data_IF_588396072125
#
_entry.id   IF_588396072125
#
_cell.length_a   1.000
_cell.length_b   1.000
_cell.length_c   1.000
_cell.angle_alpha   90.00
_cell.angle_beta   90.00
_cell.angle_gamma   90.00
#
_symmetry.space_group_name_H-M   'P 1'
#
loop_
_entity.id
_entity.type
_entity.pdbx_description
1 polymer ?
#
# COMPACT_ATOMS: atom_id res chain seq x y z
N UNK A 1 -23.83 -9.70 17.31
CA UNK A 1 -24.16 -9.54 15.65
C UNK A 1 -22.67 -9.79 15.41
N UNK A 2 -22.29 -11.17 14.91
CA UNK A 2 -20.88 -11.80 14.54
C UNK A 2 -20.90 -11.25 13.40
N UNK A 3 -19.56 -10.28 13.01
CA UNK A 3 -19.06 -10.57 11.33
C UNK A 3 -18.29 -11.03 11.39
N UNK A 4 -18.55 -12.02 10.18
CA UNK A 4 -18.31 -13.40 9.09
C UNK A 4 -16.88 -13.10 8.97
N UNK A 5 -15.80 -13.06 9.64
CA UNK A 5 -14.12 -12.49 9.72
C UNK A 5 -13.97 -13.21 8.26
N UNK A 6 -14.33 -12.96 7.20
CA UNK A 6 -13.00 -14.02 5.74
C UNK A 6 -11.86 -13.81 6.47
N UNK A 7 -11.36 -14.73 6.41
CA UNK A 7 -9.80 -14.90 6.75
C UNK A 7 -9.02 -14.12 5.81
N UNK A 8 -8.69 -12.52 5.85
CA UNK A 8 -7.48 -12.22 4.54
C UNK A 8 -6.44 -11.95 5.53
N UNK A 9 -5.59 -12.68 5.19
CA UNK A 9 -4.34 -12.89 5.71
C UNK A 9 -3.44 -11.32 5.45
N UNK A 10 -2.97 -10.81 6.79
CA UNK A 10 -2.37 -9.41 7.01
C UNK A 10 -1.34 -8.89 5.85
N UNK A 11 -1.96 -7.71 5.05
CA UNK A 11 -1.33 -6.76 4.24
C UNK A 11 -0.43 -5.58 4.55
N UNK A 12 0.45 -5.34 4.23
CA UNK A 12 1.15 -3.90 4.28
C UNK A 12 0.30 -2.94 3.33
N UNK A 13 -0.19 -1.80 3.71
CA UNK A 13 -1.19 -0.49 3.00
C UNK A 13 -0.07 0.24 2.99
N UNK A 14 -0.01 1.24 2.21
CA UNK A 14 0.77 2.41 1.74
C UNK A 14 0.43 3.58 1.37
N UNK A 15 0.18 4.37 2.87
CA UNK A 15 -0.23 5.66 2.48
C UNK A 15 1.03 6.80 2.12
N UNK A 16 0.36 7.53 0.74
CA UNK A 16 1.02 8.76 0.45
C UNK A 16 0.24 9.75 1.04
N UNK A 17 0.94 10.59 2.06
CA UNK A 17 0.41 11.84 2.98
C UNK A 17 1.03 13.38 2.34
N UNK A 18 -0.29 13.86 2.04
CA UNK A 18 0.11 14.93 1.25
C UNK A 18 -0.84 16.00 2.28
N UNK A 19 -1.25 15.68 3.87
CA UNK A 19 -2.29 16.38 4.46
C UNK A 19 -1.27 17.55 4.95
N UNK A 20 -2.40 17.85 6.52
CA UNK A 20 -1.90 18.93 7.72
C UNK A 20 -0.44 18.17 8.04
N UNK A 21 0.72 19.30 7.84
CA UNK A 21 1.77 18.47 8.90
C UNK A 21 2.72 18.11 7.26
N UNK A 22 2.12 17.85 6.26
CA UNK A 22 3.64 17.48 5.27
C UNK A 22 3.12 18.32 4.25
N UNK A 23 4.94 18.62 3.20
CA UNK A 23 4.32 19.29 2.06
C UNK A 23 3.80 18.48 0.87
N UNK A 24 3.09 18.99 0.22
CA UNK A 24 2.69 18.29 -1.07
C UNK A 24 3.91 17.34 -1.87
N UNK A 25 4.04 16.29 -2.28
CA UNK A 25 4.89 15.83 -3.33
C UNK A 25 4.94 16.49 -4.54
N UNK A 26 5.69 16.63 -5.59
CA UNK A 26 5.89 16.83 -6.43
C UNK A 26 5.00 16.15 -7.40
N UNK A 27 4.25 16.38 -8.94
CA UNK A 27 3.40 15.46 -9.61
C UNK A 27 4.14 14.61 -10.04
N UNK A 28 5.57 14.41 -10.53
CA UNK A 28 6.63 13.81 -11.33
C UNK A 28 6.50 12.45 -10.42
N UNK A 29 7.13 13.17 -9.32
CA UNK A 29 7.58 12.14 -8.09
C UNK A 29 6.74 11.53 -7.40
N UNK A 30 5.69 12.35 -7.18
CA UNK A 30 4.47 11.21 -6.79
C UNK A 30 4.04 9.98 -7.78
N UNK A 31 4.07 10.91 -9.18
CA UNK A 31 3.63 9.48 -10.51
C UNK A 31 4.29 8.30 -10.03
N UNK A 32 5.67 8.58 -10.11
CA UNK A 32 7.26 7.61 -10.08
C UNK A 32 6.65 6.66 -8.71
N UNK A 33 6.83 7.44 -7.80
CA UNK A 33 6.35 6.42 -6.73
C UNK A 33 5.20 5.66 -6.72
N UNK A 34 4.33 6.35 -6.52
CA UNK A 34 2.72 5.46 -7.14
C UNK A 34 3.01 4.49 -8.32
N UNK A 35 3.82 4.58 -9.03
CA UNK A 35 3.66 3.76 -10.08
C UNK A 35 4.65 2.68 -9.54
N UNK A 36 6.09 2.76 -9.31
CA UNK A 36 7.22 2.01 -8.54
C UNK A 36 6.50 1.00 -7.14
N UNK A 37 5.87 1.56 -6.67
CA UNK A 37 5.11 0.65 -5.51
C UNK A 37 4.21 -0.51 -5.93
N UNK A 38 3.06 0.22 -6.83
CA UNK A 38 2.34 -0.75 -7.49
C UNK A 38 3.18 -1.84 -8.30
N UNK A 39 4.03 -1.49 -9.15
CA UNK A 39 4.98 -2.11 -10.05
C UNK A 39 5.26 -3.77 -8.73
N UNK A 40 5.77 -2.93 -7.85
CA UNK A 40 5.88 -4.27 -6.83
C UNK A 40 4.79 -4.86 -6.16
N UNK A 41 3.76 -4.48 -6.40
CA UNK A 41 2.14 -4.92 -5.95
C UNK A 41 1.90 -4.77 -4.51
N UNK A 42 2.88 -3.18 -4.05
CA UNK A 42 2.04 -2.80 -3.17
C UNK A 42 0.66 -1.83 -3.04
N UNK A 43 -0.26 -1.86 -2.20
CA UNK A 43 -1.37 -0.98 -1.84
C UNK A 43 -0.91 -0.12 -1.49
N UNK A 44 -1.59 1.02 -2.25
CA UNK A 44 -1.09 2.24 -2.56
C UNK A 44 -2.43 3.37 -2.22
N UNK A 45 -2.38 4.29 -1.33
CA UNK A 45 -3.65 5.51 -1.37
C UNK A 45 -3.18 6.38 -1.15
N UNK A 46 -3.33 7.52 -1.49
CA UNK A 46 -3.16 8.51 -1.39
C UNK A 46 -4.40 9.55 -0.41
N UNK A 47 -3.15 10.28 0.65
CA UNK A 47 -3.82 10.76 1.40
C UNK A 47 -4.08 12.60 1.53
N UNK A 48 -4.73 13.19 1.34
CA UNK A 48 -4.59 14.59 0.75
C UNK A 48 -5.16 15.56 2.24
N UNK A 49 -5.30 16.95 2.30
CA UNK A 49 -5.94 17.74 3.75
C UNK A 49 -7.16 17.44 3.64
N UNK A 50 -7.94 16.28 3.20
CA UNK A 50 -9.27 16.28 3.08
C UNK A 50 -9.89 14.51 3.32
N UNK A 51 -9.16 13.98 3.37
CA UNK A 51 -9.06 12.66 3.17
C UNK A 51 -8.62 11.29 3.79
N UNK A 52 -7.86 12.27 5.22
CA UNK A 52 -7.43 11.88 6.49
C UNK A 52 -8.00 10.77 7.19
N UNK A 53 -9.55 10.80 7.07
CA UNK A 53 -10.05 9.89 8.17
C UNK A 53 -10.88 8.86 7.32
N UNK A 54 -10.52 9.24 6.07
CA UNK A 54 -10.70 7.76 5.16
C UNK A 54 -9.70 6.84 4.67
N UNK A 55 -8.58 7.27 5.39
CA UNK A 55 -7.41 6.45 5.08
C UNK A 55 -6.84 5.87 6.47
N UNK A 56 -7.13 6.43 7.81
CA UNK A 56 -7.26 5.54 8.90
C UNK A 56 -8.15 5.17 9.13
N UNK A 57 -9.66 4.75 8.27
CA UNK A 57 -10.50 4.14 8.32
C UNK A 57 -10.07 2.44 7.76
N UNK A 58 -8.88 2.49 6.85
CA UNK A 58 -8.56 1.49 6.82
C UNK A 58 -7.35 0.62 6.90
N UNK A 59 -7.18 1.48 7.99
CA UNK A 59 -5.87 0.45 9.08
C UNK A 59 -6.73 -0.59 9.97
N UNK A 60 -8.34 -0.40 9.48
CA UNK A 60 -9.23 -1.14 10.55
C UNK A 60 -9.55 -2.33 10.93
N UNK A 61 -9.24 -3.29 9.38
CA UNK A 61 -9.18 -4.61 8.89
C UNK A 61 -7.77 -5.43 9.79
N UNK A 62 -7.29 -4.92 10.34
CA UNK A 62 -6.10 -5.90 11.61
C UNK A 62 -4.90 -5.48 10.21
N UNK A 63 -4.83 -4.75 9.31
CA UNK A 63 -3.69 -4.92 8.55
C UNK A 63 -2.60 -3.74 8.91
N UNK A 64 -1.19 -4.06 8.37
CA UNK A 64 -0.32 -3.04 8.75
C UNK A 64 -0.26 -1.97 7.71
N UNK A 65 0.09 -0.46 8.46
CA UNK A 65 0.06 0.56 7.70
C UNK A 65 1.28 1.48 7.46
N UNK A 66 2.27 1.75 6.87
CA UNK A 66 2.88 2.58 6.34
C UNK A 66 2.47 4.07 6.04
N UNK A 67 2.64 5.09 6.64
CA UNK A 67 2.35 6.41 5.85
C UNK A 67 3.92 7.19 6.03
N UNK A 68 3.70 7.02 4.04
CA UNK A 68 4.63 8.43 3.99
C UNK A 68 4.57 9.68 3.29
N UNK A 69 5.21 10.39 3.78
CA UNK A 69 5.55 12.13 3.68
C UNK A 69 6.61 12.67 3.59
N UNK A 70 6.37 14.09 3.49
CA UNK A 70 7.34 14.67 3.55
C UNK A 70 6.92 15.77 4.75
N UNK A 71 7.81 15.29 5.90
CA UNK A 71 6.32 15.41 7.46
C UNK A 71 7.38 16.92 8.03
N UNK A 72 6.49 18.04 7.79
CA UNK A 72 7.38 19.29 8.86
C UNK A 72 8.06 19.30 10.06
N UNK A 73 7.15 17.91 10.76
CA UNK A 73 7.58 17.50 11.78
C UNK A 73 8.29 16.45 12.27
N UNK A 74 8.67 16.04 13.29
CA UNK A 74 9.27 14.73 13.62
C UNK A 74 8.03 13.59 13.76
N UNK A 75 7.40 12.75 13.11
CA UNK A 75 6.60 11.81 13.47
C UNK A 75 7.14 10.83 14.50
N UNK A 76 6.14 10.31 15.08
CA UNK A 76 6.78 8.80 15.79
C UNK A 76 7.01 7.78 14.66
N UNK A 77 8.14 6.76 15.52
CA UNK A 77 8.62 5.86 14.17
C UNK A 77 7.23 5.06 14.27
N UNK A 78 6.73 4.98 14.79
CA UNK A 78 5.36 3.84 15.01
C UNK A 78 4.50 4.24 16.12
N UNK A 79 3.14 3.85 15.50
CA UNK A 79 2.26 4.09 16.78
C UNK A 79 0.81 2.63 16.36
N UNK A 80 0.14 3.01 17.46
CA UNK A 80 -1.10 1.92 17.42
C UNK A 80 -1.88 2.74 16.49
N UNK A 81 -3.02 2.32 15.61
CA UNK A 81 -3.76 2.71 15.56
C UNK A 81 -5.38 3.09 16.26
N UNK A 82 -5.72 4.21 16.13
CA UNK A 82 -6.67 4.39 17.42
C UNK A 82 -7.81 3.69 17.66
N UNK A 83 -8.15 2.68 16.84
CA UNK A 83 -9.50 2.04 16.85
C UNK A 83 -9.50 0.75 16.50
N UNK A 84 -8.51 0.06 16.29
CA UNK A 84 -8.09 -1.01 15.78
C UNK A 84 -6.90 -2.00 16.03
N UNK A 85 -6.20 -1.22 17.13
CA UNK A 85 -4.20 -1.97 17.20
C UNK A 85 -3.89 -2.32 16.12
N UNK A 86 -4.06 -1.67 15.19
CA UNK A 86 -3.02 -2.07 13.87
C UNK A 86 -2.14 -1.10 14.25
N UNK A 87 -0.98 -1.66 13.70
CA UNK A 87 0.13 -1.09 13.67
C UNK A 87 0.72 -0.16 12.40
N UNK A 88 1.04 1.17 12.47
CA UNK A 88 1.13 2.32 11.74
C UNK A 88 2.72 2.59 11.79
N UNK A 89 2.94 2.69 10.66
CA UNK A 89 4.60 3.36 10.31
C UNK A 89 4.47 4.49 9.88
N UNK A 90 5.27 5.93 10.14
CA UNK A 90 5.31 6.84 9.73
C UNK A 90 6.83 6.61 9.43
N UNK A 91 7.41 7.36 8.35
CA UNK A 91 8.73 7.68 7.43
C UNK A 91 8.43 9.02 6.47
N UNK A 92 9.05 9.75 6.98
CA UNK A 92 9.44 10.44 6.32
C UNK A 92 10.43 10.13 5.04
N UNK A 93 9.90 10.62 4.17
CA UNK A 93 10.30 10.48 2.89
C UNK A 93 11.57 11.32 1.88
N UNK A 94 11.50 12.68 2.44
CA UNK A 94 12.31 14.18 2.03
C UNK A 94 12.35 13.97 0.48
N UNK A 95 13.33 13.87 -0.06
CA UNK A 95 13.49 13.77 -1.71
C UNK A 95 14.40 12.26 -2.18
N UNK A 96 13.93 11.34 -1.31
CA UNK A 96 14.24 10.07 -1.50
C UNK A 96 13.58 9.29 -2.85
N UNK A 97 15.05 8.75 -3.68
CA UNK A 97 14.36 8.54 -5.12
C UNK A 97 13.13 7.23 -4.74
N UNK A 98 12.31 6.80 -5.82
CA UNK A 98 11.32 5.93 -5.47
C UNK A 98 12.00 4.27 -5.55
N UNK A 99 12.91 4.28 -6.07
CA UNK A 99 13.46 2.94 -5.83
C UNK A 99 14.06 2.99 -3.80
N UNK A 100 14.59 4.04 -3.34
CA UNK A 100 14.45 4.10 -1.97
C UNK A 100 13.58 4.03 -1.03
N UNK A 101 12.12 4.88 -1.61
CA UNK A 101 11.03 4.59 -0.91
C UNK A 101 10.59 3.46 -0.84
N UNK A 102 11.09 2.44 -2.29
CA UNK A 102 10.56 1.00 -2.36
C UNK A 102 11.51 0.24 -1.40
N UNK A 103 12.39 0.54 -1.24
CA UNK A 103 13.14 -0.10 -0.24
C UNK A 103 13.20 -0.13 0.95
N UNK A 104 12.33 1.35 1.70
CA UNK A 104 12.06 1.56 2.54
C UNK A 104 11.01 0.61 3.52
N UNK A 105 9.88 0.60 2.29
CA UNK A 105 8.54 -0.17 2.58
C UNK A 105 8.91 -1.51 2.53
N UNK A 106 9.37 -2.17 2.18
CA UNK A 106 10.10 -3.74 2.20
C UNK A 106 10.84 -3.66 3.66
N UNK A 107 11.42 -3.12 3.63
CA UNK A 107 11.81 -2.89 5.09
C UNK A 107 10.55 -2.49 6.54
N UNK A 108 10.24 -1.92 6.77
CA UNK A 108 8.84 -2.00 7.00
C UNK A 108 7.60 -3.32 6.65
N UNK A 109 7.95 -3.41 5.84
CA UNK A 109 6.48 -5.00 5.49
C UNK A 109 7.83 -6.47 6.36
N UNK A 110 9.08 -6.34 6.22
CA UNK A 110 9.72 -7.49 6.80
C UNK A 110 9.67 -7.45 8.37
N UNK A 111 9.39 -6.57 9.18
CA UNK A 111 9.01 -6.22 10.44
C UNK A 111 7.89 -6.70 10.78
N UNK A 112 6.80 -6.19 9.51
CA UNK A 112 5.27 -6.43 10.11
C UNK A 112 4.63 -7.76 9.75
N UNK A 113 5.54 -8.45 9.70
CA UNK A 113 5.23 -9.90 9.36
C UNK A 113 3.89 -10.24 8.55
N UNK A 114 3.95 -9.79 7.46
CA UNK A 114 2.55 -9.55 6.69
C UNK A 114 2.62 -10.50 5.21
N UNK A 115 1.59 -10.85 4.60
CA UNK A 115 2.00 -11.50 2.87
C UNK A 115 2.93 -10.80 2.16
N UNK A 116 3.88 -11.40 1.52
CA UNK A 116 3.97 -11.03 0.59
C UNK A 116 3.43 -10.11 -0.70
N UNK A 117 3.49 -8.67 -0.92
CA UNK A 117 2.79 -8.35 -2.09
C UNK A 117 3.02 -8.51 -3.58
N UNK A 118 2.35 -8.73 -3.74
CA UNK A 118 2.65 -8.83 -5.96
C UNK A 118 2.78 -10.29 -6.44
N UNK A 119 2.44 -10.88 -5.45
CA UNK A 119 1.97 -12.94 -6.22
C UNK A 119 0.28 -12.89 -6.81
N UNK A 120 0.55 -11.64 -7.69
CA UNK A 120 -1.13 -11.95 -8.25
C UNK A 120 -0.40 -12.86 -9.61
N UNK A 121 -1.63 -14.14 -9.61
CA UNK A 121 -1.45 -14.61 -10.49
C UNK A 121 -2.83 -14.11 -11.64
N UNK A 122 -2.33 -14.18 -12.88
CA UNK A 122 -3.37 -14.03 -13.68
C UNK A 122 -4.16 -15.28 -13.57
N UNK A 123 -5.57 -15.16 -13.62
CA UNK A 123 -6.27 -16.49 -12.73
C UNK A 123 -7.15 -16.60 -14.19
N UNK A 124 -7.05 -16.10 -15.03
CA UNK A 124 -7.34 -16.11 -16.79
C UNK A 124 -6.00 -16.81 -17.40
N UNK A 125 -6.16 -17.98 -17.83
CA UNK A 125 -5.49 -18.88 -18.89
C UNK A 125 -5.39 -17.34 -20.43
N UNK A 126 -4.02 -17.02 -20.33
CA UNK A 126 -3.92 -16.52 -22.06
C UNK A 126 -4.36 -17.28 -22.72
N UNK A 127 -5.23 -17.36 -23.75
CA UNK A 127 -5.51 -18.15 -24.86
C UNK A 127 -4.49 -18.18 -25.60
N UNK A 128 -3.84 -19.47 -25.77
CA UNK A 128 -2.38 -20.08 -26.62
C UNK A 128 -3.27 -19.91 -28.01
N UNK A 129 -3.03 -19.01 -28.80
CA UNK A 129 -3.39 -19.00 -30.08
C UNK A 129 -2.89 -20.92 -31.05
N UNK A 130 -1.68 -20.72 -30.57
CA UNK A 130 -0.58 -21.79 -31.37
C UNK A 130 -1.28 -22.97 -30.98
N UNK A 131 -1.84 -23.29 -29.89
CA UNK A 131 -2.80 -24.71 -29.11
C UNK A 131 -4.05 -24.81 -29.19
N UNK A 132 -4.58 -23.35 -30.36
CA UNK A 132 -5.77 -23.38 -30.14
C UNK A 132 -6.49 -24.80 -31.12
N UNK A 133 -7.45 -25.44 -30.58
CA UNK A 133 -8.26 -26.34 -31.50
C UNK A 133 -9.05 -26.09 -32.09
N UNK A 134 -9.84 -24.85 -31.78
CA UNK A 134 -11.18 -23.90 -32.05
C UNK A 134 -12.43 -24.79 -31.44
N UNK A 135 -11.96 -24.96 -30.19
CA UNK A 135 -13.39 -25.77 -29.65
C UNK A 135 -14.21 -25.10 -28.99
N UNK A 136 -14.82 -23.91 -28.97
CA UNK A 136 -15.39 -22.84 -28.92
C UNK A 136 -15.63 -23.01 -27.00
N UNK A 137 -14.73 -23.59 -26.42
CA UNK A 137 -14.45 -23.60 -24.83
C UNK A 137 -13.72 -21.72 -24.01
N UNK A 138 -13.48 -21.25 -24.95
CA UNK A 138 -12.66 -19.61 -24.59
C UNK A 138 -13.96 -18.61 -24.49
N UNK A 139 -14.89 -18.99 -24.23
CA UNK A 139 -16.16 -18.01 -24.50
C UNK A 139 -16.32 -17.74 -22.64
#
# INVERSE_FOLDING_TARGET
MSRTSTLSLPVLRVALYEGRGAEPLDGAHRFALMQTLLDKGYRVTRVGSGAATAAAARADDGNALAVLGRFTERQPAEAVGAESGGRVWFRDIGDQTPDGVAALVEAIRADCEVHEPGKWKPWFPVIDFDRCTNCMQCL
#
